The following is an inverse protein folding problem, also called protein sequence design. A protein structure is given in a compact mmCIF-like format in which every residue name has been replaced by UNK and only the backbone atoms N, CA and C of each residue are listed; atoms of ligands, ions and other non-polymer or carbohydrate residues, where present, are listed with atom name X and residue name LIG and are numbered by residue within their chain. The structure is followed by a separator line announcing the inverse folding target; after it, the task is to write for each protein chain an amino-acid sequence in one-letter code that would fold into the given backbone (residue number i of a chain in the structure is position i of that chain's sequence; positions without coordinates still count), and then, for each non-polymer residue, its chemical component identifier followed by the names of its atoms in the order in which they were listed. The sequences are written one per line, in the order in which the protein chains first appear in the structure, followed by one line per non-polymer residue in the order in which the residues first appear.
data_IF_214770150013
#
_entry.id   IF_214770150013
#
_cell.length_a   1.000
_cell.length_b   1.000
_cell.length_c   1.000
_cell.angle_alpha   90.00
_cell.angle_beta   90.00
_cell.angle_gamma   90.00
#
_symmetry.space_group_name_H-M   'P 1'
#
loop_
_entity.id
_entity.type
_entity.pdbx_description
1 polymer ?
#
# COMPACT_ATOMS: atom_id res chain seq x y z
N UNK A 1 -17.86 4.78 9.56
CA UNK A 1 -17.16 3.51 9.05
C UNK A 1 -16.24 3.86 9.41
N UNK A 2 -15.23 2.94 9.35
CA UNK A 2 -13.80 2.53 9.32
C UNK A 2 -13.32 2.26 7.75
N UNK A 3 -12.56 3.05 7.62
CA UNK A 3 -11.75 3.23 6.73
C UNK A 3 -11.05 1.96 6.21
N UNK A 4 -10.70 1.54 4.94
CA UNK A 4 -10.39 0.43 4.90
C UNK A 4 -8.67 0.39 4.11
N UNK A 5 -8.15 -0.62 4.23
CA UNK A 5 -6.36 -0.47 3.91
C UNK A 5 -6.19 -2.05 3.30
N UNK A 6 -6.12 -1.98 1.87
CA UNK A 6 -6.05 -3.34 1.21
C UNK A 6 -4.41 -3.06 1.42
N UNK A 7 -3.17 -4.45 1.35
CA UNK A 7 -2.29 -4.55 1.73
C UNK A 7 -1.98 -5.96 0.91
N UNK A 8 -0.68 -5.40 0.37
CA UNK A 8 -0.39 -6.53 -0.42
C UNK A 8 1.00 -6.57 -0.27
N UNK A 9 1.57 -7.94 0.70
CA UNK A 9 2.91 -8.16 0.95
C UNK A 9 3.39 -9.85 1.21
N UNK A 10 4.34 -10.11 0.61
CA UNK A 10 4.57 -11.35 0.40
C UNK A 10 4.86 -11.93 1.48
N UNK A 11 5.54 -11.38 2.13
CA UNK A 11 6.27 -11.99 3.64
C UNK A 11 4.73 -12.20 4.59
N UNK A 12 4.29 -13.28 4.53
CA UNK A 12 3.55 -13.57 5.80
C UNK A 12 3.58 -13.46 6.83
N UNK A 13 4.45 -13.34 7.51
CA UNK A 13 4.69 -12.55 8.86
C UNK A 13 4.47 -11.38 9.11
N UNK A 14 5.12 -10.44 7.96
CA UNK A 14 4.91 -9.71 8.08
C UNK A 14 3.89 -8.67 7.78
N UNK A 15 2.65 -9.41 6.59
CA UNK A 15 1.27 -9.16 6.43
C UNK A 15 0.65 -9.12 7.85
N UNK A 16 0.73 -10.40 8.25
CA UNK A 16 0.18 -10.69 9.75
C UNK A 16 0.07 -9.39 10.82
N UNK A 17 1.44 -9.04 11.08
CA UNK A 17 1.71 -7.93 11.66
C UNK A 17 1.29 -6.69 11.16
N UNK A 18 1.63 -6.46 9.78
CA UNK A 18 0.61 -5.02 9.13
C UNK A 18 -1.03 -5.41 9.64
N UNK A 19 -1.29 -6.69 9.57
CA UNK A 19 -2.79 -6.47 9.65
C UNK A 19 -3.05 -6.17 11.17
N UNK A 20 -2.69 -6.65 11.95
CA UNK A 20 -2.64 -6.74 13.74
C UNK A 20 -2.86 -5.12 14.06
N UNK A 21 -1.99 -4.60 13.56
CA UNK A 21 -1.20 -2.72 13.73
C UNK A 21 -2.58 -1.77 13.36
N UNK A 22 -2.94 -2.12 12.04
CA UNK A 22 -3.78 -1.49 11.17
C UNK A 22 -5.65 -1.71 12.04
N UNK A 23 -5.57 -3.20 12.14
CA UNK A 23 -6.58 -3.37 13.10
C UNK A 23 -6.64 -2.96 14.29
N UNK A 24 -5.93 -2.56 15.09
CA UNK A 24 -5.52 -2.07 16.12
C UNK A 24 -5.97 -0.30 16.09
N UNK A 25 -5.37 0.49 14.96
CA UNK A 25 -5.45 1.40 14.76
C UNK A 25 -6.95 1.83 14.18
N UNK A 26 -7.84 1.01 14.12
CA UNK A 26 -9.01 1.04 14.01
C UNK A 26 -9.58 1.02 12.39
N UNK A 27 -8.56 0.82 11.64
CA UNK A 27 -9.32 -0.04 10.12
C UNK A 27 -9.86 -1.46 9.98
N UNK A 28 -9.98 -0.88 8.84
CA UNK A 28 -10.49 -2.79 8.01
C UNK A 28 -9.79 -2.96 7.03
N UNK A 29 -8.84 -4.12 7.06
CA UNK A 29 -8.04 -4.27 6.23
C UNK A 29 -8.35 -5.67 5.50
N UNK A 30 -7.40 -5.75 4.49
CA UNK A 30 -7.93 -6.74 3.51
C UNK A 30 -6.73 -7.21 2.74
N UNK A 31 -5.93 -8.44 3.42
CA UNK A 31 -4.42 -9.06 3.12
C UNK A 31 -4.59 -10.07 1.96
N UNK A 32 -3.28 -9.40 1.50
CA UNK A 32 -2.96 -10.13 0.22
C UNK A 32 -1.49 -10.97 0.49
N UNK A 33 -0.94 -12.06 0.31
CA UNK A 33 0.34 -12.45 0.14
C UNK A 33 0.98 -12.02 -1.29
N UNK A 34 -0.32 -11.94 -2.39
CA UNK A 34 0.01 -11.95 -4.14
C UNK A 34 -0.03 -10.95 -4.37
N UNK A 35 -0.47 -10.31 -5.93
CA UNK A 35 -0.99 -9.10 -6.61
C UNK A 35 -1.82 -10.56 -7.00
N UNK A 36 -2.54 -11.58 -7.30
CA UNK A 36 -3.17 -12.53 -8.40
C UNK A 36 -4.48 -11.95 -7.93
N UNK A 37 -4.82 -11.31 -9.22
CA UNK A 37 -6.76 -10.88 -9.29
C UNK A 37 -6.79 -9.74 -8.23
N UNK A 38 -5.95 -8.89 -8.70
CA UNK A 38 -6.16 -7.64 -7.17
C UNK A 38 -6.78 -6.57 -7.51
N UNK A 39 -6.93 -6.25 -8.89
CA UNK A 39 -7.88 -5.78 -9.49
C UNK A 39 -9.01 -5.74 -9.13
N UNK A 40 -9.77 -7.03 -9.02
CA UNK A 40 -11.04 -7.50 -8.42
C UNK A 40 -11.43 -7.35 -7.13
N UNK A 41 -9.89 -7.85 -6.48
CA UNK A 41 -10.18 -7.79 -4.94
C UNK A 41 -10.34 -6.03 -4.41
N UNK A 42 -9.62 -5.53 -5.30
CA UNK A 42 -9.55 -3.80 -5.03
C UNK A 42 -11.38 -3.60 -5.14
N UNK A 43 -11.66 -3.90 -6.35
CA UNK A 43 -13.08 -3.33 -6.93
C UNK A 43 -14.22 -3.87 -5.82
N UNK A 44 -13.61 -4.88 -5.24
CA UNK A 44 -14.58 -5.50 -4.09
C UNK A 44 -14.60 -4.95 -2.77
N UNK A 45 -13.39 -4.90 -2.75
CA UNK A 45 -13.38 -4.20 -0.92
C UNK A 45 -13.37 -3.01 -1.29
N UNK A 46 -13.21 -1.85 -1.80
CA UNK A 46 -13.25 -0.94 -2.33
C UNK A 46 -12.19 0.37 -1.09
N UNK A 47 -10.96 -0.35 -0.97
CA UNK A 47 -9.90 0.74 0.13
C UNK A 47 -10.19 1.90 -0.42
N UNK A 48 -9.43 2.47 0.91
CA UNK A 48 -9.38 3.71 1.06
C UNK A 48 -7.87 3.98 0.90
N UNK A 49 -6.88 3.39 0.60
CA UNK A 49 -5.48 3.39 0.75
C UNK A 49 -5.13 1.85 0.18
N UNK A 50 -3.93 2.03 -0.41
CA UNK A 50 -3.00 0.20 -1.13
C UNK A 50 -2.24 0.51 0.18
N UNK A 51 -1.67 -0.46 0.66
CA UNK A 51 0.19 -0.49 1.14
C UNK A 51 0.32 -2.17 0.47
N UNK A 52 1.45 -1.16 -0.76
CA UNK A 52 2.13 -1.89 -1.22
C UNK A 52 3.22 -3.04 -1.33
N UNK A 53 3.88 -3.46 -1.00
CA UNK A 53 5.46 -4.27 -1.00
C UNK A 53 5.90 -4.51 -2.35
N UNK A 54 7.27 -3.29 -2.63
CA UNK A 54 7.71 -3.45 -3.96
C UNK A 54 9.13 -3.86 -3.50
N UNK A 55 10.04 -4.74 -4.29
CA UNK A 55 11.05 -5.72 -4.47
C UNK A 55 12.35 -4.16 -4.40
N UNK A 56 11.93 -4.38 -5.73
CA UNK A 56 12.93 -2.98 -6.62
C UNK A 56 12.11 -1.95 -6.97
N UNK A 57 12.92 -0.81 -7.43
CA UNK A 57 12.13 0.55 -7.97
C UNK A 57 12.47 0.05 -9.97
N UNK A 58 12.28 -1.51 -10.17
CA UNK A 58 12.52 -1.57 -11.41
C UNK A 58 11.22 -1.07 -12.30
N UNK A 59 11.05 -1.64 -13.67
CA UNK A 59 9.85 -1.51 -14.61
C UNK A 59 8.98 -3.03 -14.20
N UNK A 60 9.69 -3.70 -13.92
CA UNK A 60 8.67 -5.20 -13.62
C UNK A 60 8.11 -4.80 -12.11
N UNK A 61 9.46 -4.26 -11.16
CA UNK A 61 8.97 -4.17 -9.54
C UNK A 61 7.61 -3.04 -9.52
N UNK A 62 8.05 -1.93 -10.15
CA UNK A 62 6.59 -0.83 -9.98
C UNK A 62 5.55 -1.16 -10.88
N UNK A 63 5.31 -2.35 -11.98
CA UNK A 63 3.95 -2.34 -12.50
C UNK A 63 2.96 -2.37 -12.01
N UNK A 64 2.67 -2.97 -11.13
CA UNK A 64 1.52 -2.89 -10.38
C UNK A 64 1.11 -1.39 -10.02
N UNK A 65 1.95 -0.82 -9.51
CA UNK A 65 2.06 0.44 -8.72
C UNK A 65 1.91 1.43 -9.69
N UNK A 66 2.21 1.37 -10.67
CA UNK A 66 1.90 1.92 -12.11
C UNK A 66 0.86 2.05 -12.94
N UNK A 67 0.08 0.77 -12.70
CA UNK A 67 -1.57 0.42 -13.22
C UNK A 67 -2.25 1.07 -12.38
N UNK A 68 -2.05 0.84 -11.30
CA UNK A 68 -3.19 1.28 -9.98
C UNK A 68 -3.29 2.52 -10.60
N UNK A 69 -2.35 3.91 -10.65
CA UNK A 69 -2.37 4.81 -10.65
C UNK A 69 -2.52 5.44 -12.17
N UNK A 70 -2.86 4.73 -13.23
CA UNK A 70 -3.07 4.86 -14.63
C UNK A 70 -4.43 4.74 -14.59
N UNK A 71 -5.39 3.60 -13.75
CA UNK A 71 -6.29 3.18 -13.99
C UNK A 71 -7.42 4.00 -13.39
N UNK A 72 -8.51 4.58 -14.79
CA UNK A 72 -9.49 5.09 -14.00
C UNK A 72 -9.68 4.77 -12.59
N UNK A 73 -10.62 3.60 -12.35
CA UNK A 73 -10.80 3.34 -11.33
C UNK A 73 -10.09 3.25 -10.21
N UNK A 74 -8.85 3.09 -9.98
CA UNK A 74 -8.14 3.17 -8.90
C UNK A 74 -7.12 4.67 -8.89
N UNK A 75 -7.28 5.46 -9.69
CA UNK A 75 -6.41 6.28 -10.06
C UNK A 75 -5.99 7.60 -8.74
N UNK A 76 -7.33 7.25 -8.31
CA UNK A 76 -7.61 8.33 -6.85
C UNK A 76 -7.36 7.21 -5.55
N UNK A 77 -7.02 6.04 -5.51
CA UNK A 77 -6.82 5.33 -4.35
C UNK A 77 -5.28 5.54 -3.78
N UNK A 78 -4.73 6.29 -2.72
CA UNK A 78 -3.89 6.77 -2.44
C UNK A 78 -2.43 5.10 -2.48
N UNK A 79 -1.39 5.25 -3.03
CA UNK A 79 -0.44 4.36 -2.46
C UNK A 79 1.15 4.33 -2.52
N UNK A 80 0.70 4.00 -1.02
CA UNK A 80 2.04 3.96 0.08
C UNK A 80 2.65 2.24 -0.48
N UNK A 81 3.95 2.85 -1.03
CA UNK A 81 5.18 1.06 -0.64
C UNK A 81 5.98 1.15 0.47
N UNK A 82 5.81 -0.07 0.81
CA UNK A 82 6.97 -0.56 1.92
C UNK A 82 8.42 -1.13 0.92
N UNK A 83 9.07 -0.93 1.59
CA UNK A 83 10.66 -1.71 0.68
C UNK A 83 11.60 -1.61 1.65
N UNK A 84 12.58 -2.83 1.58
CA UNK A 84 13.93 -2.66 1.77
C UNK A 84 15.31 -2.28 1.39
N UNK A 85 14.64 -2.28 -0.38
CA UNK A 85 15.41 -1.72 -1.48
C UNK A 85 15.82 0.29 -0.86
N UNK A 86 17.49 0.42 -0.87
CA UNK A 86 17.72 1.85 -0.37
C UNK A 86 17.77 2.98 -1.76
N UNK A 87 16.75 2.13 -2.80
CA UNK A 87 16.70 3.60 -4.11
C UNK A 87 15.05 3.44 -4.00
N UNK A 88 14.51 3.02 -3.09
CA UNK A 88 12.98 2.72 -3.18
C UNK A 88 12.17 4.34 -3.51
N UNK A 89 13.05 4.90 -2.80
CA UNK A 89 12.80 6.51 -3.18
C UNK A 89 12.37 7.04 -4.09
N UNK A 90 12.28 6.49 -5.45
CA UNK A 90 12.11 6.99 -6.55
C UNK A 90 11.17 6.70 -6.90
N UNK A 91 10.28 5.79 -6.40
CA UNK A 91 8.75 5.22 -6.93
C UNK A 91 8.19 6.57 -6.95
N UNK A 92 8.65 7.12 -5.96
CA UNK A 92 7.32 8.53 -5.39
C UNK A 92 7.21 9.48 -6.92
N UNK A 93 8.28 9.67 -7.21
CA UNK A 93 8.20 9.97 -8.90
C UNK A 93 7.34 9.47 -9.98
N UNK A 94 7.48 8.06 -9.45
CA UNK A 94 6.78 6.85 -10.44
C UNK A 94 5.42 7.02 -10.54
N UNK A 95 4.77 6.81 -9.08
CA UNK A 95 3.76 5.94 -8.75
C UNK A 95 3.02 5.89 -7.32
N UNK A 96 4.09 5.97 -6.77
CA UNK A 96 3.54 5.90 -4.68
C UNK A 96 3.54 7.21 -4.69
N UNK A 97 2.21 7.57 -3.74
CA UNK A 97 1.64 9.04 -3.32
C UNK A 97 3.19 8.79 -2.08
N UNK A 98 3.56 7.69 -1.27
CA UNK A 98 4.48 7.43 -0.30
C UNK A 98 5.23 6.19 -0.26
N UNK A 99 6.24 6.26 0.36
CA UNK A 99 7.34 5.51 0.68
C UNK A 99 7.52 5.58 2.09
N UNK A 100 7.62 3.80 2.77
CA UNK A 100 7.87 3.48 4.27
C UNK A 100 8.93 2.59 3.86
N UNK A 101 10.47 2.77 4.22
CA UNK A 101 11.34 1.94 4.04
C UNK A 101 10.91 0.89 5.41
N UNK A 102 11.35 -0.22 5.02
CA UNK A 102 11.92 -1.46 5.92
C UNK A 102 13.04 -1.40 6.61
N UNK A 103 12.99 -1.41 7.79
CA UNK A 103 12.15 -1.89 8.53
C UNK A 103 11.45 -0.52 9.31
N UNK A 104 9.89 -1.06 9.47
CA UNK A 104 9.03 0.65 9.36
C UNK A 104 9.24 0.74 11.24
N UNK A 105 8.98 2.25 11.45
CA UNK A 105 8.40 2.22 13.12
C UNK A 105 7.48 2.22 12.77
N UNK A 106 5.79 1.70 13.52
CA UNK A 106 5.04 1.37 13.75
C UNK A 106 4.25 2.87 13.84
N UNK A 107 4.73 4.01 14.60
CA UNK A 107 4.16 5.24 14.25
C UNK A 107 4.14 6.04 13.00
N UNK A 108 5.27 6.11 12.69
CA UNK A 108 5.92 6.29 10.84
C UNK A 108 4.74 5.78 10.00
N UNK A 109 4.75 4.51 10.19
CA UNK A 109 3.70 3.61 9.14
C UNK A 109 1.97 4.44 9.55
N UNK A 110 1.77 4.32 10.79
CA UNK A 110 0.25 4.87 10.71
C UNK A 110 -0.07 6.24 10.88
N UNK A 111 1.34 7.45 10.61
CA UNK A 111 0.87 8.86 10.39
C UNK A 111 0.89 9.03 8.82
N UNK A 112 1.72 8.33 8.03
CA UNK A 112 1.74 7.98 6.69
C UNK A 112 0.36 7.90 6.20
N UNK A 113 -0.24 6.79 6.45
CA UNK A 113 -1.71 6.27 5.85
C UNK A 113 -2.47 7.61 6.70
N UNK A 114 -2.66 8.18 7.69
CA UNK A 114 -3.58 8.90 8.51
C UNK A 114 -3.28 10.35 7.36
N UNK A 115 -2.57 10.62 7.02
CA UNK A 115 -1.87 12.04 5.99
C UNK A 115 -2.42 11.64 4.80
N UNK A 116 -2.32 10.55 4.10
CA UNK A 116 -2.55 10.07 2.81
C UNK A 116 -4.28 9.88 2.76
N UNK A 117 -4.91 9.59 3.79
CA UNK A 117 -6.32 9.53 3.70
C UNK A 117 -6.93 10.78 3.72
N UNK A 118 -5.98 11.87 4.39
CA UNK A 118 -6.97 12.71 4.19
C UNK A 118 -6.29 14.13 3.24
N UNK A 119 -5.41 13.59 2.32
CA UNK A 119 -5.74 14.49 1.27
C UNK A 119 -6.15 13.28 0.04
N UNK A 120 -6.48 12.18 0.21
CA UNK A 120 -7.18 11.74 -0.68
C UNK A 120 -8.71 12.02 -1.25
N UNK A 121 -9.14 13.23 -0.46
CA UNK A 121 -10.28 13.18 -0.62
C UNK A 121 -10.65 15.04 -1.43
#
# INVERSE_FOLDING_TARGET
MKQRILVVENDQHILELIGIILEEAGYEVGLYTNEDGIFNKIMDFKPDAILLDIFKPTIEGTELCRQLKEAHPTTHIPVVVLSTHPQIGKVKEICADEVVPKPFDIDGLLDILKDQLKTAR
#
